data_IF_087626703040
#
_entry.id   IF_087626703040
#
_cell.length_a   1.000
_cell.length_b   1.000
_cell.length_c   1.000
_cell.angle_alpha   90.00
_cell.angle_beta   90.00
_cell.angle_gamma   90.00
#
_symmetry.space_group_name_H-M   'P 1'
#
loop_
_entity.id
_entity.type
_entity.pdbx_description
1 polymer ?
#
# COMPACT_ATOMS: atom_id res chain seq x y z
N UNK A 1 -2.97 11.11 16.09
CA UNK A 1 -3.15 12.53 15.10
C UNK A 1 -4.30 11.83 14.40
N UNK A 2 -5.53 11.76 14.83
CA UNK A 2 -6.70 11.36 13.74
C UNK A 2 -7.12 13.23 13.23
N UNK A 3 -6.49 13.91 14.10
CA UNK A 3 -8.03 15.29 14.12
C UNK A 3 -7.34 16.56 13.27
N UNK A 4 -6.56 15.94 12.31
CA UNK A 4 -5.84 17.31 11.60
C UNK A 4 -6.59 17.63 10.27
N UNK A 5 -7.78 16.90 9.99
CA UNK A 5 -8.49 17.03 8.96
C UNK A 5 -10.01 16.58 8.80
N UNK A 6 -11.12 17.49 8.50
CA UNK A 6 -12.09 17.24 8.77
C UNK A 6 -12.71 15.85 8.24
N UNK A 7 -13.35 14.51 8.55
CA UNK A 7 -13.98 13.41 8.23
C UNK A 7 -14.48 13.68 7.09
N UNK A 8 -14.13 13.24 5.54
CA UNK A 8 -14.84 13.03 4.52
C UNK A 8 -16.23 11.96 4.45
N UNK A 9 -17.47 12.60 4.42
CA UNK A 9 -18.52 11.98 4.09
C UNK A 9 -19.17 11.23 3.11
N UNK A 10 -18.60 11.24 2.44
CA UNK A 10 -19.07 11.12 1.06
C UNK A 10 -17.78 10.64 -0.49
N UNK A 11 -18.88 9.94 -1.30
CA UNK A 11 -17.62 9.47 -2.22
C UNK A 11 -17.35 10.71 -3.23
N UNK A 12 -18.52 11.09 -3.75
CA UNK A 12 -18.38 12.44 -4.38
C UNK A 12 -17.80 14.06 -3.80
N UNK A 13 -17.89 13.66 -2.01
CA UNK A 13 -16.48 14.89 -1.64
C UNK A 13 -15.32 14.70 -1.87
N UNK A 14 -15.24 13.20 -1.97
CA UNK A 14 -14.10 12.91 -2.10
C UNK A 14 -13.08 13.21 -3.32
N UNK A 15 -13.86 12.66 -4.24
CA UNK A 15 -13.68 13.31 -5.75
C UNK A 15 -13.61 14.69 -5.85
N UNK A 16 -14.36 15.39 -5.66
CA UNK A 16 -14.19 16.92 -5.31
C UNK A 16 -13.07 18.13 -5.03
N UNK A 17 -12.84 16.92 -3.76
CA UNK A 17 -11.33 17.30 -3.02
C UNK A 17 -10.12 16.70 -4.11
N UNK A 18 -10.40 15.64 -4.36
CA UNK A 18 -9.03 15.04 -5.33
C UNK A 18 -9.13 15.79 -6.57
N UNK A 19 -10.10 16.36 -7.03
CA UNK A 19 -9.56 17.33 -8.54
C UNK A 19 -9.53 18.59 -8.00
N UNK A 20 -9.68 19.28 -6.70
CA UNK A 20 -9.45 20.75 -6.71
C UNK A 20 -8.50 20.88 -7.20
N UNK A 21 -8.38 22.57 -7.48
CA UNK A 21 -6.88 22.74 -7.76
C UNK A 21 -6.59 23.81 -6.54
N UNK A 22 -7.23 23.65 -5.40
CA UNK A 22 -6.81 24.23 -4.18
C UNK A 22 -6.21 23.23 -3.57
N UNK A 23 -4.60 23.69 -2.96
CA UNK A 23 -4.11 22.58 -2.45
C UNK A 23 -4.30 21.98 -1.02
N UNK A 24 -5.09 22.60 -0.56
CA UNK A 24 -5.76 22.71 0.71
C UNK A 24 -6.27 21.66 0.69
N UNK A 25 -7.88 21.60 -0.22
CA UNK A 25 -8.86 20.79 -0.55
C UNK A 25 -7.61 19.29 -0.96
N UNK A 26 -7.28 19.58 -2.19
CA UNK A 26 -6.36 17.88 -2.77
C UNK A 26 -5.28 17.30 -1.60
N UNK A 27 -4.89 18.31 -0.55
CA UNK A 27 -4.41 17.41 0.99
C UNK A 27 -5.42 16.89 1.65
N UNK A 28 -6.24 17.25 1.73
CA UNK A 28 -7.40 16.98 2.69
C UNK A 28 -7.72 15.67 2.36
N UNK A 29 -8.29 15.29 0.92
CA UNK A 29 -8.42 14.09 -0.05
C UNK A 29 -7.49 13.01 0.50
N UNK A 30 -5.93 13.65 0.42
CA UNK A 30 -4.95 12.35 0.77
C UNK A 30 -4.88 12.50 2.25
N UNK A 31 -5.20 12.94 3.42
CA UNK A 31 -4.70 12.72 5.15
C UNK A 31 -5.88 12.46 5.96
N UNK A 32 -7.56 13.33 5.08
CA UNK A 32 -8.99 13.07 6.29
C UNK A 32 -9.24 11.51 5.86
N UNK A 33 -9.60 11.33 6.93
CA UNK A 33 -10.22 9.81 7.60
C UNK A 33 -11.86 10.09 6.40
N UNK A 34 -12.54 8.77 6.25
CA UNK A 34 -13.93 8.47 5.63
C UNK A 34 -14.23 7.01 6.53
N UNK A 35 -15.50 7.48 7.13
CA UNK A 35 -16.12 6.18 7.35
C UNK A 35 -16.36 4.44 6.54
N UNK A 36 -16.05 4.18 6.94
CA UNK A 36 -16.17 2.47 6.18
C UNK A 36 -16.65 2.27 5.11
N UNK A 37 -18.24 2.93 5.09
CA UNK A 37 -19.05 2.75 4.22
C UNK A 37 -18.90 3.43 3.16
N UNK A 38 -18.03 4.64 3.24
CA UNK A 38 -17.64 5.65 1.99
C UNK A 38 -16.65 4.67 1.55
N UNK A 39 -15.70 4.40 1.96
CA UNK A 39 -14.27 3.21 1.46
C UNK A 39 -14.86 2.45 0.63
N UNK A 40 -15.59 1.48 1.46
CA UNK A 40 -16.25 0.29 0.48
C UNK A 40 -17.18 0.72 -0.86
N UNK A 41 -17.88 2.04 -0.61
CA UNK A 41 -18.44 2.73 -2.09
C UNK A 41 -17.54 3.13 -2.95
N UNK A 42 -16.26 3.76 -2.44
CA UNK A 42 -15.29 3.87 -3.42
C UNK A 42 -14.26 3.37 -3.96
N UNK A 43 -14.48 2.40 -3.43
CA UNK A 43 -12.99 1.51 -3.80
C UNK A 43 -14.29 -0.12 -5.12
N UNK A 44 -15.54 -0.09 -4.49
CA UNK A 44 -15.90 -0.61 -5.35
C UNK A 44 -16.66 -0.44 -6.37
N UNK A 45 -17.61 1.39 -6.34
CA UNK A 45 -17.96 1.45 -7.83
C UNK A 45 -17.10 2.88 -8.04
N UNK A 46 -16.18 3.28 -7.64
CA UNK A 46 -15.16 3.78 -8.52
C UNK A 46 -13.64 3.68 -8.76
N UNK A 47 -13.54 2.48 -9.83
CA UNK A 47 -12.33 2.08 -9.85
C UNK A 47 -11.12 3.05 -10.21
N UNK A 48 -11.77 4.10 -11.29
CA UNK A 48 -10.80 5.15 -11.43
C UNK A 48 -10.30 6.39 -10.24
N UNK A 49 -10.67 5.69 -9.23
CA UNK A 49 -10.04 6.35 -8.05
C UNK A 49 -9.51 5.36 -7.31
N UNK A 50 -9.14 4.74 -7.13
CA UNK A 50 -8.82 3.43 -6.44
C UNK A 50 -7.04 3.57 -5.91
N UNK A 51 -6.46 4.35 -6.74
CA UNK A 51 -5.25 4.56 -6.64
C UNK A 51 -4.73 6.08 -5.71
N UNK A 52 -6.27 6.79 -5.83
CA UNK A 52 -6.12 7.64 -4.90
C UNK A 52 -6.48 7.26 -3.38
N UNK A 53 -7.54 6.02 -3.51
CA UNK A 53 -7.85 5.49 -2.21
C UNK A 53 -6.49 4.90 -1.82
N UNK A 54 -5.69 4.25 -2.50
CA UNK A 54 -4.18 3.63 -2.31
C UNK A 54 -3.64 4.68 -1.89
N UNK A 55 -3.71 6.07 -2.29
CA UNK A 55 -2.87 6.97 -1.97
C UNK A 55 -2.97 7.60 -0.30
N UNK A 56 -4.54 7.57 -0.40
CA UNK A 56 -4.99 8.17 1.02
C UNK A 56 -4.09 7.72 2.69
N UNK A 57 -3.61 8.51 3.25
CA UNK A 57 -2.65 8.01 4.10
C UNK A 57 -3.63 7.25 5.98
N UNK A 58 -5.25 7.12 5.40
CA UNK A 58 -5.92 6.56 6.70
C UNK A 58 -6.58 5.49 5.98
N UNK A 59 -6.52 5.01 5.01
CA UNK A 59 -7.11 3.59 4.90
C UNK A 59 -7.33 2.68 5.44
N UNK A 60 -8.43 2.37 5.64
CA UNK A 60 -8.30 1.04 6.80
C UNK A 60 -7.40 -0.25 6.00
N UNK A 61 -6.87 -0.99 7.24
CA UNK A 61 -6.58 -2.53 6.37
C UNK A 61 -7.23 -3.00 5.55
N UNK A 62 -8.57 -3.30 5.93
CA UNK A 62 -9.14 -4.21 5.15
C UNK A 62 -9.54 -3.52 3.62
N UNK A 63 -9.66 -2.23 3.76
CA UNK A 63 -9.44 -1.38 2.05
C UNK A 63 -8.50 -2.01 1.62
N UNK A 64 -6.76 -1.76 2.12
CA UNK A 64 -5.88 -1.90 1.44
C UNK A 64 -6.07 -3.63 1.41
N UNK A 65 -6.54 -4.52 1.89
CA UNK A 65 -6.34 -5.96 1.77
C UNK A 65 -6.98 -6.15 0.57
N UNK A 66 -8.17 -5.07 0.31
CA UNK A 66 -8.89 -5.47 -1.27
C UNK A 66 -8.57 -4.70 -2.26
N UNK A 67 -7.54 -3.54 -2.08
CA UNK A 67 -6.98 -2.76 -3.09
C UNK A 67 -5.72 -3.41 -3.71
N UNK A 68 -5.21 -4.70 -2.98
CA UNK A 68 -3.80 -5.38 -3.33
C UNK A 68 -4.45 -6.72 -3.97
N UNK A 69 -5.88 -6.74 -4.35
CA UNK A 69 -6.54 -7.31 -5.39
C UNK A 69 -6.37 -6.98 -6.73
N UNK A 70 -6.37 -5.21 -6.69
CA UNK A 70 -7.19 -4.49 -8.20
C UNK A 70 -6.12 -5.14 -9.29
N UNK A 71 -6.28 -5.03 -10.60
CA UNK A 71 -6.42 -5.48 -11.57
C UNK A 71 -4.86 -4.62 -12.26
N UNK A 72 -4.83 -3.06 -11.92
CA UNK A 72 -4.41 -2.03 -11.69
C UNK A 72 -2.26 -2.27 -10.92
N UNK A 73 -1.49 -2.94 -11.82
CA UNK A 73 -0.45 -2.56 -10.77
C UNK A 73 -0.16 -1.48 -9.96
N UNK A 74 -0.31 -0.17 -10.48
CA UNK A 74 -0.21 0.90 -9.87
C UNK A 74 -1.11 1.18 -8.27
N UNK A 75 -1.88 0.97 -8.70
CA UNK A 75 -3.00 0.32 -7.14
C UNK A 75 -2.21 -0.31 -5.93
N UNK A 76 -1.95 -1.65 -6.34
CA UNK A 76 -0.94 -2.60 -5.82
C UNK A 76 0.57 -2.02 -5.15
N UNK A 77 1.05 -1.33 -6.33
CA UNK A 77 2.48 -0.62 -5.89
C UNK A 77 2.10 0.57 -4.83
N UNK A 78 1.27 1.33 -4.81
CA UNK A 78 0.81 2.28 -4.15
C UNK A 78 0.84 1.64 -2.81
N UNK A 79 -0.36 0.44 -2.36
CA UNK A 79 -0.60 -0.17 -1.50
C UNK A 79 0.67 -0.66 -0.50
N UNK A 80 1.83 -0.94 -1.30
CA UNK A 80 3.39 -1.59 -1.09
C UNK A 80 4.06 -0.60 -0.69
N UNK A 81 3.73 0.47 -1.05
CA UNK A 81 4.93 2.03 -0.69
C UNK A 81 4.65 2.32 0.85
N UNK A 82 3.07 1.96 1.04
CA UNK A 82 3.08 2.32 2.51
C UNK A 82 3.76 2.01 3.71
N UNK A 83 4.43 3.13 4.17
CA UNK A 83 5.69 2.79 5.21
C UNK A 83 4.64 2.31 6.41
N UNK A 84 3.56 2.35 6.41
CA UNK A 84 2.99 1.32 7.89
C UNK A 84 1.90 -0.07 6.78
N UNK A 85 2.33 -0.22 5.68
CA UNK A 85 1.70 -1.37 4.87
C UNK A 85 1.55 -2.96 6.14
N UNK A 86 0.72 -3.29 5.90
CA UNK A 86 0.78 -4.32 7.12
C UNK A 86 2.00 -5.74 6.54
N UNK A 87 2.84 -6.42 7.38
CA UNK A 87 3.45 -7.41 6.59
C UNK A 87 2.32 -8.37 6.06
N UNK A 88 1.17 -8.76 6.77
CA UNK A 88 0.91 -9.79 6.12
C UNK A 88 0.48 -9.53 4.40
N UNK A 89 -0.25 -7.98 4.53
CA UNK A 89 -0.32 -7.63 2.81
C UNK A 89 1.18 -7.79 1.90
N UNK A 90 2.01 -7.43 2.45
CA UNK A 90 3.49 -7.33 1.84
C UNK A 90 3.81 -8.99 1.69
N UNK A 91 3.62 -9.97 2.31
CA UNK A 91 4.07 -11.32 2.45
C UNK A 91 2.78 -11.87 0.74
N UNK A 92 1.34 -11.10 0.49
CA UNK A 92 0.54 -11.66 -0.22
C UNK A 92 1.15 -11.23 -1.71
N UNK A 93 1.48 -9.98 -1.56
CA UNK A 93 2.67 -9.19 -2.84
C UNK A 93 3.79 -9.72 -3.54
N UNK A 94 4.30 -10.77 -2.75
CA UNK A 94 5.68 -11.09 -2.91
C UNK A 94 5.86 -11.88 -4.73
N UNK A 95 4.94 -12.44 -4.76
CA UNK A 95 4.09 -12.91 -5.88
C UNK A 95 3.35 -12.25 -6.91
N UNK A 96 2.95 -10.98 -6.80
CA UNK A 96 2.62 -9.88 -7.80
C UNK A 96 3.11 -10.09 -9.38
N UNK A 97 2.31 -9.85 -10.06
CA UNK A 97 2.46 -10.14 -11.43
C UNK A 97 3.82 -9.03 -12.06
N UNK A 98 3.77 -7.91 -11.04
CA UNK A 98 4.17 -6.74 -11.95
C UNK A 98 5.53 -6.91 -10.90
N UNK A 99 7.22 -7.11 -11.55
CA UNK A 99 8.11 -6.70 -11.00
C UNK A 99 8.44 -5.08 -10.00
N UNK A 100 7.91 -4.10 -10.44
CA UNK A 100 8.06 -3.26 -9.14
C UNK A 100 7.01 -3.20 -8.32
N UNK A 101 6.09 -3.88 -8.39
CA UNK A 101 5.51 -4.28 -6.52
C UNK A 101 6.60 -5.39 -6.16
N UNK A 102 6.40 -6.08 -6.62
CA UNK A 102 7.68 -7.21 -5.96
C UNK A 102 9.24 -6.21 -5.55
N UNK A 103 9.63 -5.53 -6.31
CA UNK A 103 10.78 -5.13 -6.00
C UNK A 103 10.36 -4.17 -4.71
N UNK A 104 9.16 -3.51 -3.96
CA UNK A 104 8.85 -2.57 -3.26
C UNK A 104 8.69 -3.67 -2.61
N UNK A 105 8.19 -4.83 -2.33
CA UNK A 105 8.32 -5.85 -1.24
C UNK A 105 9.50 -6.28 -0.91
N UNK A 106 10.50 -6.50 -1.98
CA UNK A 106 12.16 -6.92 -1.70
C UNK A 106 12.96 -5.38 -0.76
N UNK A 107 11.99 -4.17 -0.61
CA UNK A 107 13.06 -2.77 0.52
C UNK A 107 12.44 -2.72 1.11
N UNK A 108 10.83 -3.04 1.35
CA UNK A 108 10.17 -2.01 2.35
C UNK A 108 10.54 -2.28 3.41
N UNK A 109 10.44 -1.72 4.52
CA UNK A 109 11.42 -2.02 5.67
C UNK A 109 10.21 -2.94 6.86
N UNK A 110 9.12 -3.09 6.32
CA UNK A 110 8.71 -4.07 7.62
C UNK A 110 7.67 -5.54 6.80
N UNK A 111 8.62 -5.36 5.52
CA UNK A 111 8.32 -7.17 4.73
C UNK A 111 8.84 -7.58 5.19
N UNK A 112 8.12 -9.30 6.16
CA UNK A 112 8.77 -9.89 6.96
C UNK A 112 10.10 -10.86 6.05
N UNK A 113 10.92 -11.67 7.13
CA UNK A 113 11.97 -12.32 6.32
C UNK A 113 11.35 -13.25 4.91
N UNK A 114 9.87 -14.28 5.45
CA UNK A 114 9.65 -15.10 4.09
C UNK A 114 9.49 -14.63 3.29
N UNK A 115 8.97 -13.11 2.83
CA UNK A 115 8.83 -12.44 1.55
C UNK A 115 9.94 -12.03 1.00
N UNK A 116 11.04 -11.68 1.87
CA UNK A 116 12.34 -11.05 1.08
C UNK A 116 13.19 -12.34 0.45
N UNK A 117 13.36 -13.72 1.63
CA UNK A 117 13.64 -15.00 0.80
C UNK A 117 12.88 -15.15 -0.06
N UNK A 118 11.72 -14.74 -0.42
CA UNK A 118 11.01 -15.80 -1.68
C UNK A 118 11.53 -14.36 -3.16
N UNK A 119 12.14 -14.26 -2.81
CA UNK A 119 12.26 -13.27 -4.24
C UNK A 119 13.92 -12.91 -4.44
N UNK A 120 14.35 -13.81 -3.76
CA UNK A 120 16.03 -14.08 -4.35
C UNK A 120 16.40 -14.70 -5.51
N UNK A 121 15.47 -15.08 -5.93
CA UNK A 121 15.54 -15.65 -7.90
C UNK A 121 14.30 -14.99 -8.22
N UNK A 122 14.00 -14.09 -7.90
CA UNK A 122 12.95 -13.32 -8.65
C UNK A 122 13.33 -13.08 -10.00
N UNK A 123 12.62 -13.25 -10.94
CA UNK A 123 12.91 -13.20 -12.90
C UNK A 123 13.04 -11.80 -13.09
N UNK A 124 12.88 -10.68 -12.12
CA UNK A 124 13.79 -9.31 -13.02
C UNK A 124 15.02 -9.16 -11.79
N UNK A 125 16.14 -9.20 -12.67
CA UNK A 125 17.36 -9.14 -11.42
C UNK A 125 17.95 -8.24 -10.30
N UNK A 126 16.97 -7.02 -10.58
CA UNK A 126 16.89 -5.88 -10.03
C UNK A 126 16.50 -6.29 -8.34
N UNK A 127 15.33 -6.83 -8.43
CA UNK A 127 14.33 -7.45 -7.58
C UNK A 127 15.02 -8.23 -6.98
N UNK A 128 16.02 -9.61 -7.42
CA UNK A 128 16.63 -10.38 -6.66
C UNK A 128 17.87 -10.36 -6.35
N UNK A 129 18.40 -9.22 -6.87
CA UNK A 129 19.78 -8.54 -5.87
C UNK A 129 19.56 -7.42 -5.13
N UNK A 130 18.57 -7.20 -4.97
CA UNK A 130 17.41 -6.24 -3.96
C UNK A 130 17.13 -7.11 -2.33
N UNK A 131 16.40 -8.01 -2.75
CA UNK A 131 16.11 -9.28 -1.73
C UNK A 131 17.82 -9.84 -1.14
N UNK A 132 18.60 -10.22 -2.19
CA UNK A 132 19.79 -11.19 -1.79
C UNK A 132 20.98 -9.69 -0.53
N UNK A 133 20.84 -8.55 -1.49
CA UNK A 133 21.50 -7.57 -0.50
C UNK A 133 20.70 -7.54 1.08
N UNK A 134 19.61 -7.28 1.25
CA UNK A 134 18.84 -7.13 1.97
C UNK A 134 19.01 -8.50 3.08
N UNK A 135 18.60 -9.76 2.55
CA UNK A 135 19.18 -10.57 3.40
C UNK A 135 20.58 -10.68 4.19
N UNK A 136 21.34 -10.15 3.50
CA UNK A 136 23.04 -10.28 3.55
C UNK A 136 23.30 -9.28 4.76
N UNK A 137 22.63 -8.14 4.81
CA UNK A 137 22.28 -7.18 5.83
C UNK A 137 20.97 -7.21 7.04
N UNK A 138 20.49 -9.12 7.42
CA UNK A 138 19.14 -9.18 7.85
C UNK A 138 19.57 -8.87 9.03
N UNK A 139 18.80 -8.00 9.91
CA UNK A 139 19.46 -7.86 11.59
C UNK A 139 18.86 -9.20 12.30
N UNK A 140 19.94 -9.56 12.98
CA UNK A 140 20.14 -11.06 13.39
C UNK A 140 19.27 -11.14 14.80
N UNK A 141 18.48 -9.61 14.76
CA UNK A 141 17.32 -10.42 16.21
C UNK A 141 16.31 -8.77 15.65
N UNK A 142 15.29 -9.54 15.27
CA UNK A 142 13.78 -9.21 14.92
C UNK A 142 12.98 -9.86 15.51
N UNK A 143 11.67 -9.78 15.96
CA UNK A 143 10.97 -10.61 17.03
C UNK A 143 10.55 -11.39 15.65
N UNK A 144 10.03 -12.41 15.14
CA UNK A 144 9.55 -13.84 15.10
C UNK A 144 10.34 -14.71 13.83
N UNK A 145 11.51 -15.22 14.13
CA UNK A 145 11.68 -16.43 13.52
C UNK A 145 10.52 -17.90 14.68
N UNK A 146 9.34 -18.31 13.87
CA UNK A 146 9.12 -19.32 14.53
C UNK A 146 10.03 -20.48 14.49
N UNK A 147 9.93 -20.55 16.45
CA UNK A 147 10.92 -21.65 16.82
C UNK A 147 10.51 -23.21 16.45
#
# INVERSE_FOLDING_TARGET
>A
MTDRFPEITSVEEFIRLRESEDPAEYNRSAWAAMPLSVWWDLVRNRPDMRVWAAHNRTAPSEILAELIKDPDWRVRDRVASKRNCPPELLERLVDDPHDAVRRLVANHPHSPWPAVAGLVDDPWPVTAQEARARLANWPSKQPSEPS
#
